data_IF_247988368782
#
_entry.id   IF_247988368782
#
_cell.length_a   1.000
_cell.length_b   1.000
_cell.length_c   1.000
_cell.angle_alpha   90.00
_cell.angle_beta   90.00
_cell.angle_gamma   90.00
#
_symmetry.space_group_name_H-M   'P 1'
#
loop_
_entity.id
_entity.type
_entity.pdbx_description
1 polymer ?
#
# COMPACT_ATOMS: atom_id res chain seq x y z
N UNK A 1 -32.24 8.83 -32.35
CA UNK A 1 -32.43 9.97 -31.59
C UNK A 1 -31.55 10.06 -30.42
N UNK A 2 -30.63 10.81 -30.28
CA UNK A 2 -29.79 11.04 -29.13
C UNK A 2 -28.19 11.26 -29.35
N UNK A 3 -27.27 11.04 -30.30
CA UNK A 3 -26.12 11.36 -29.77
C UNK A 3 -25.89 13.07 -30.75
N UNK A 4 -25.94 13.69 -29.81
CA UNK A 4 -25.43 15.45 -30.24
C UNK A 4 -25.14 16.12 -28.63
N UNK A 5 -24.26 15.93 -27.58
CA UNK A 5 -24.12 16.54 -26.52
C UNK A 5 -22.69 16.14 -26.26
N UNK A 6 -21.57 15.94 -27.14
CA UNK A 6 -19.84 16.09 -27.24
C UNK A 6 -19.51 17.24 -27.18
N UNK A 7 -19.90 18.25 -28.26
CA UNK A 7 -19.14 18.90 -29.00
C UNK A 7 -19.23 20.19 -28.39
N UNK A 8 -19.77 20.79 -27.09
CA UNK A 8 -20.06 21.89 -26.97
C UNK A 8 -19.39 22.44 -25.74
N UNK A 9 -18.43 21.90 -25.05
CA UNK A 9 -17.21 21.93 -24.01
C UNK A 9 -15.73 22.20 -24.50
N UNK A 10 -15.41 22.39 -25.35
CA UNK A 10 -14.40 21.98 -26.64
C UNK A 10 -14.00 23.41 -27.03
N UNK A 11 -15.13 24.29 -26.93
CA UNK A 11 -15.04 25.06 -27.82
C UNK A 11 -15.48 27.06 -26.52
N UNK A 12 -14.58 26.82 -25.33
CA UNK A 12 -14.38 28.07 -24.52
C UNK A 12 -12.84 28.13 -24.10
N UNK A 13 -11.77 27.46 -24.53
CA UNK A 13 -10.18 27.24 -24.65
C UNK A 13 -9.43 27.75 -25.78
N UNK A 14 -10.55 28.18 -26.49
CA UNK A 14 -9.26 28.89 -27.84
C UNK A 14 -9.87 30.56 -28.45
N UNK A 15 -9.47 31.33 -27.22
CA UNK A 15 -8.78 32.82 -27.69
C UNK A 15 -8.40 33.32 -26.70
N UNK A 16 -6.83 33.44 -26.49
CA UNK A 16 -6.10 34.04 -26.28
C UNK A 16 -4.62 33.60 -26.24
N UNK A 17 -4.43 34.19 -27.83
CA UNK A 17 -3.09 34.59 -27.93
C UNK A 17 -3.11 35.34 -29.38
N UNK A 18 -1.93 36.73 -28.79
CA UNK A 18 -1.47 37.42 -29.74
C UNK A 18 -0.43 38.42 -29.12
N UNK A 19 0.92 38.22 -29.55
CA UNK A 19 2.37 38.93 -29.26
C UNK A 19 2.36 40.43 -29.54
N UNK A 20 3.22 41.37 -29.52
CA UNK A 20 3.84 42.55 -29.92
C UNK A 20 4.50 43.17 -28.82
N UNK A 21 6.43 43.40 -29.23
CA UNK A 21 7.15 43.80 -28.46
C UNK A 21 7.49 45.37 -28.93
N UNK A 22 7.21 46.83 -28.37
CA UNK A 22 8.91 47.85 -28.72
C UNK A 22 8.51 48.33 -29.41
N UNK A 23 8.99 50.02 -29.84
CA UNK A 23 9.42 51.22 -28.57
C UNK A 23 9.01 52.35 -28.92
N UNK A 24 9.12 53.69 -28.22
CA UNK A 24 9.89 54.76 -28.39
C UNK A 24 8.16 55.69 -28.42
N UNK A 25 9.01 56.93 -27.66
CA UNK A 25 9.79 57.85 -27.19
C UNK A 25 8.53 59.52 -26.82
N UNK A 26 9.23 60.01 -25.65
CA UNK A 26 10.30 60.46 -24.61
C UNK A 26 9.78 61.61 -23.94
N UNK A 27 10.36 61.89 -23.39
CA UNK A 27 10.78 63.45 -22.48
C UNK A 27 9.32 64.31 -21.52
N UNK A 28 9.76 64.69 -20.65
CA UNK A 28 10.07 64.91 -19.86
C UNK A 28 9.82 64.98 -17.95
N UNK A 29 11.31 65.11 -17.39
CA UNK A 29 10.86 64.91 -15.66
C UNK A 29 10.44 66.29 -15.32
N UNK A 30 10.71 66.46 -14.20
CA UNK A 30 11.51 65.38 -12.69
C UNK A 30 10.73 65.84 -11.28
N UNK A 31 10.27 65.24 -10.14
CA UNK A 31 10.28 65.08 -9.24
C UNK A 31 10.26 64.06 -8.15
N UNK A 32 11.38 64.13 -7.19
CA UNK A 32 11.87 63.12 -6.43
C UNK A 32 10.30 62.33 -5.50
N UNK A 33 9.90 61.63 -4.90
CA UNK A 33 10.41 61.05 -3.33
C UNK A 33 10.38 59.51 -3.44
N UNK A 34 11.05 58.42 -2.74
CA UNK A 34 11.91 57.44 -3.04
C UNK A 34 11.34 56.41 -1.72
N UNK A 35 11.40 55.42 -2.60
CA UNK A 35 10.99 54.15 -2.17
C UNK A 35 11.84 52.81 -2.27
N UNK A 36 12.45 52.08 -1.05
CA UNK A 36 13.24 51.27 -2.19
C UNK A 36 12.58 49.53 -2.04
N UNK A 37 12.65 49.78 -3.66
CA UNK A 37 12.56 48.01 -4.20
C UNK A 37 13.33 46.87 -4.20
N UNK A 38 13.46 46.34 -3.00
CA UNK A 38 14.71 45.46 -3.18
C UNK A 38 14.72 44.53 -3.94
N UNK A 39 16.10 44.06 -4.81
CA UNK A 39 16.01 42.51 -5.62
C UNK A 39 15.80 41.30 -5.11
N UNK A 40 14.93 40.71 -6.20
CA UNK A 40 14.90 39.17 -5.03
C UNK A 40 16.45 38.49 -5.43
N UNK A 41 16.46 38.36 -4.76
CA UNK A 41 18.42 37.17 -4.66
C UNK A 41 17.40 35.69 -5.11
N UNK A 42 18.36 35.11 -6.13
CA UNK A 42 18.32 34.05 -6.27
C UNK A 42 18.57 33.19 -5.12
N UNK A 43 17.51 32.90 -4.24
CA UNK A 43 17.95 31.78 -3.50
C UNK A 43 17.50 30.33 -4.03
N UNK A 44 18.74 29.75 -4.00
CA UNK A 44 18.76 28.17 -4.36
C UNK A 44 16.75 27.51 -3.60
N UNK A 45 16.54 26.76 -4.71
CA UNK A 45 15.35 26.04 -4.22
C UNK A 45 16.16 24.71 -3.70
N UNK A 46 16.77 24.54 -2.65
CA UNK A 46 16.77 23.31 -2.04
C UNK A 46 15.77 21.80 -2.59
N UNK A 47 16.49 21.76 -3.39
CA UNK A 47 15.42 20.47 -4.04
C UNK A 47 15.18 19.44 -2.76
N UNK A 48 14.02 19.47 -2.65
CA UNK A 48 13.45 18.64 -1.23
C UNK A 48 13.70 16.74 -1.62
N UNK A 49 14.93 16.17 -2.07
CA UNK A 49 15.07 14.92 -2.03
C UNK A 49 14.08 14.41 -1.08
N UNK A 50 12.62 13.66 -1.38
CA UNK A 50 11.73 13.11 -0.74
C UNK A 50 12.11 11.87 -0.26
N UNK A 51 11.11 11.55 0.71
CA UNK A 51 11.19 9.97 1.57
C UNK A 51 11.12 9.12 0.47
N UNK A 52 12.13 8.50 0.49
CA UNK A 52 12.01 7.12 -0.88
C UNK A 52 11.06 6.61 0.13
N UNK A 53 9.88 5.90 -0.99
CA UNK A 53 8.86 5.04 -0.40
C UNK A 53 9.43 3.70 -0.07
N UNK A 54 8.94 3.68 1.36
CA UNK A 54 8.74 2.08 1.81
C UNK A 54 9.16 0.75 1.01
N UNK A 55 7.82 0.88 -0.33
CA UNK A 55 7.65 0.40 -1.14
C UNK A 55 8.28 -0.26 -2.25
N UNK A 56 8.94 0.94 -2.93
CA UNK A 56 10.13 0.80 -3.79
C UNK A 56 10.86 -0.26 -3.64
N UNK A 57 11.60 -0.70 -2.68
CA UNK A 57 12.86 -1.87 -2.42
C UNK A 57 12.28 -3.03 -1.10
N UNK A 58 11.31 -3.26 -1.59
CA UNK A 58 10.50 -4.87 -1.29
C UNK A 58 11.22 -5.31 -2.80
N UNK A 59 11.93 -6.85 -2.74
CA UNK A 59 12.76 -7.40 -3.47
C UNK A 59 11.52 -8.17 -3.90
N UNK A 60 11.03 -9.10 -4.64
CA UNK A 60 9.81 -10.05 -4.83
C UNK A 60 10.23 -11.37 -4.84
N UNK A 61 11.66 -11.46 -4.10
CA UNK A 61 12.15 -12.57 -3.43
C UNK A 61 12.73 -12.94 -2.13
N UNK A 62 12.07 -12.72 -1.22
CA UNK A 62 12.74 -13.46 0.03
C UNK A 62 12.29 -15.02 -0.07
N UNK A 63 13.61 -15.20 -0.76
CA UNK A 63 14.17 -16.96 -0.59
C UNK A 63 15.79 -16.70 0.38
N UNK A 64 15.17 -16.56 1.67
CA UNK A 64 16.71 -16.99 2.16
C UNK A 64 16.98 -18.96 1.96
N UNK A 65 18.10 -19.09 2.11
CA UNK A 65 18.53 -20.14 2.44
C UNK A 65 19.94 -20.05 2.94
N UNK A 66 19.94 -20.21 4.33
CA UNK A 66 21.54 -20.84 4.95
C UNK A 66 22.62 -21.70 4.54
N UNK A 67 23.55 -20.72 4.74
CA UNK A 67 24.73 -21.68 3.54
C UNK A 67 25.41 -23.04 3.62
N UNK A 68 25.72 -23.16 2.66
CA UNK A 68 26.75 -23.98 2.53
C UNK A 68 27.56 -24.33 0.98
N UNK A 69 28.38 -23.55 1.18
CA UNK A 69 29.57 -23.96 0.49
C UNK A 69 30.46 -24.52 -0.91
N UNK A 70 30.99 -24.17 -1.66
CA UNK A 70 32.02 -24.68 -2.17
C UNK A 70 31.34 -25.00 -4.29
N UNK A 71 31.77 -24.27 -5.05
CA UNK A 71 32.64 -24.08 -6.22
C UNK A 71 32.73 -25.50 -7.11
N UNK A 72 33.38 -25.13 -8.54
CA UNK A 72 33.46 -24.05 -9.48
C UNK A 72 32.84 -24.26 -10.82
N UNK A 73 33.34 -23.19 -11.62
CA UNK A 73 31.95 -23.10 -13.07
C UNK A 73 32.84 -23.77 -13.91
N UNK A 74 32.08 -24.36 -14.83
CA UNK A 74 32.08 -24.48 -16.51
C UNK A 74 31.40 -23.96 -17.23
N UNK A 75 31.87 -22.52 -18.44
CA UNK A 75 31.19 -22.35 -19.62
C UNK A 75 31.11 -23.59 -20.82
N UNK A 76 29.96 -23.21 -20.93
CA UNK A 76 29.94 -23.58 -22.84
C UNK A 76 28.65 -23.02 -23.19
N UNK A 77 28.35 -22.51 -24.45
CA UNK A 77 27.64 -22.41 -25.54
C UNK A 77 26.32 -22.81 -25.84
N UNK A 78 25.16 -22.30 -26.39
CA UNK A 78 24.35 -22.31 -27.48
C UNK A 78 24.03 -23.92 -27.48
N UNK A 79 22.63 -24.26 -27.58
CA UNK A 79 21.69 -24.52 -28.51
C UNK A 79 20.38 -24.84 -28.30
N UNK A 80 19.04 -24.44 -28.95
CA UNK A 80 17.59 -24.68 -28.55
C UNK A 80 17.57 -26.31 -28.87
N UNK A 81 17.07 -27.10 -27.87
CA UNK A 81 16.43 -28.22 -27.86
C UNK A 81 15.11 -28.41 -26.89
N UNK A 82 14.35 -28.58 -27.12
CA UNK A 82 12.68 -29.09 -26.91
C UNK A 82 13.23 -30.82 -26.31
N UNK A 83 13.68 -30.74 -25.36
CA UNK A 83 13.45 -32.22 -24.36
C UNK A 83 12.88 -31.72 -23.22
N UNK A 84 11.87 -32.02 -22.35
CA UNK A 84 11.12 -31.95 -21.25
C UNK A 84 12.17 -32.84 -20.48
N UNK A 85 13.20 -31.88 -19.49
CA UNK A 85 14.09 -32.68 -18.42
C UNK A 85 13.59 -31.91 -17.39
N UNK A 86 13.18 -32.33 -16.21
CA UNK A 86 13.21 -31.73 -14.71
C UNK A 86 13.69 -30.32 -14.32
N UNK A 87 12.50 -29.24 -14.97
CA UNK A 87 12.32 -28.59 -14.19
C UNK A 87 11.79 -28.71 -12.74
N UNK A 88 12.70 -28.33 -11.91
CA UNK A 88 12.01 -28.58 -10.40
C UNK A 88 10.83 -28.31 -10.29
N UNK A 89 9.49 -28.57 -9.36
CA UNK A 89 8.51 -27.86 -9.41
C UNK A 89 8.51 -26.62 -9.03
N UNK A 90 8.01 -25.45 -10.17
CA UNK A 90 8.23 -24.31 -9.55
C UNK A 90 7.13 -24.05 -8.62
N UNK A 91 7.38 -24.54 -6.87
CA UNK A 91 6.32 -23.81 -6.20
C UNK A 91 5.50 -22.97 -6.61
N UNK A 92 3.45 -22.70 -6.50
CA UNK A 92 3.15 -21.68 -7.37
C UNK A 92 3.22 -20.40 -6.30
N UNK A 93 3.84 -19.34 -6.75
CA UNK A 93 3.62 -18.08 -6.28
C UNK A 93 2.81 -17.69 -5.42
N UNK A 94 1.22 -18.38 -5.53
CA UNK A 94 0.27 -18.17 -4.87
C UNK A 94 0.15 -19.17 -3.47
N UNK A 95 1.18 -20.14 -3.52
CA UNK A 95 1.51 -21.25 -2.31
C UNK A 95 2.31 -20.41 -1.44
N UNK A 96 3.42 -19.15 -1.69
CA UNK A 96 3.66 -18.53 -1.10
C UNK A 96 3.61 -17.35 -0.54
N UNK A 97 2.36 -17.58 -0.48
CA UNK A 97 1.61 -16.03 0.21
C UNK A 97 1.95 -16.04 1.91
N UNK A 98 3.56 -15.01 1.70
CA UNK A 98 3.16 -14.15 3.43
C UNK A 98 2.61 -13.03 2.61
N UNK A 99 2.00 -12.47 4.51
CA UNK A 99 1.90 -10.52 4.15
C UNK A 99 2.81 -10.25 3.75
N UNK A 100 2.61 -8.97 2.72
CA UNK A 100 3.51 -8.03 2.67
C UNK A 100 3.92 -7.15 3.74
N UNK A 101 4.58 -7.11 4.34
CA UNK A 101 4.94 -6.24 5.44
C UNK A 101 6.02 -5.10 5.08
N UNK A 102 5.72 -3.70 5.68
CA UNK A 102 6.60 -2.63 5.49
C UNK A 102 7.39 -2.67 6.75
N UNK A 103 8.70 -3.27 6.19
CA UNK A 103 9.70 -3.50 7.93
C UNK A 103 10.90 -2.90 7.90
N UNK A 104 11.19 -1.51 7.02
CA UNK A 104 12.54 -0.88 6.86
C UNK A 104 12.46 -0.52 8.02
N UNK A 105 13.76 -0.19 8.47
CA UNK A 105 14.16 0.53 9.70
C UNK A 105 14.81 1.67 9.56
N UNK A 106 15.66 1.79 8.08
CA UNK A 106 16.72 2.86 7.83
C UNK A 106 16.21 4.48 8.20
N UNK A 107 14.52 4.83 7.96
CA UNK A 107 14.44 5.63 8.56
C UNK A 107 14.20 6.03 9.86
N UNK A 108 14.22 5.43 11.29
CA UNK A 108 13.88 5.53 12.33
C UNK A 108 14.36 6.74 13.19
N UNK A 109 16.06 7.07 12.98
CA UNK A 109 16.55 7.90 13.58
C UNK A 109 15.90 9.39 12.53
N UNK A 110 15.85 9.17 11.68
CA UNK A 110 15.32 10.78 10.61
C UNK A 110 14.26 10.95 11.64
N UNK A 111 13.19 10.15 11.04
CA UNK A 111 11.92 10.79 12.01
C UNK A 111 12.25 11.26 13.20
N UNK A 112 12.95 10.51 14.03
CA UNK A 112 13.45 10.32 15.46
C UNK A 112 13.78 12.35 15.74
N UNK A 113 15.18 12.14 15.12
CA UNK A 113 15.52 13.24 15.11
C UNK A 113 14.45 15.02 14.50
N UNK A 114 13.54 14.24 13.63
CA UNK A 114 12.20 15.26 13.19
C UNK A 114 11.15 16.00 14.31
N UNK A 115 11.02 14.75 15.04
CA UNK A 115 10.25 14.93 16.05
C UNK A 115 10.38 15.88 17.17
N UNK A 116 11.77 15.93 17.02
CA UNK A 116 11.93 16.61 18.73
C UNK A 116 11.86 16.59 19.78
N UNK A 117 12.05 14.66 19.89
CA UNK A 117 11.15 14.25 20.85
C UNK A 117 12.11 14.47 22.58
N UNK A 118 11.51 13.78 23.61
CA UNK A 118 12.65 14.47 25.23
C UNK A 118 13.16 12.85 25.21
N UNK A 119 14.31 12.57 25.88
CA UNK A 119 15.12 11.50 25.84
C UNK A 119 14.38 10.49 26.54
N UNK A 120 13.29 9.97 26.65
CA UNK A 120 12.76 8.77 27.11
C UNK A 120 12.18 8.50 25.76
N UNK A 121 11.33 9.05 25.10
CA UNK A 121 10.54 8.81 24.07
C UNK A 121 11.75 8.35 23.12
N UNK A 122 12.64 9.42 22.68
CA UNK A 122 14.03 8.98 21.77
C UNK A 122 14.55 7.52 22.36
N UNK A 123 14.68 7.23 23.42
CA UNK A 123 15.06 5.82 23.64
C UNK A 123 14.22 4.74 23.34
N UNK A 124 13.32 5.19 23.53
CA UNK A 124 11.82 4.17 23.18
C UNK A 124 11.98 4.18 22.05
N UNK A 125 11.85 4.82 21.16
CA UNK A 125 11.08 4.91 19.83
C UNK A 125 12.64 4.32 19.00
N UNK A 126 13.73 4.83 19.47
CA UNK A 126 15.42 4.27 18.90
C UNK A 126 15.11 2.84 18.54
N UNK A 127 14.56 1.62 19.68
CA UNK A 127 14.24 -0.10 20.01
C UNK A 127 13.88 -0.09 18.57
N UNK A 128 12.79 0.54 18.11
CA UNK A 128 12.50 0.37 16.78
C UNK A 128 13.15 -0.17 15.35
N UNK A 129 14.28 0.46 15.45
CA UNK A 129 15.60 0.11 14.48
C UNK A 129 16.56 -1.43 14.42
N UNK A 130 16.05 -1.97 16.27
CA UNK A 130 16.36 -3.30 16.13
C UNK A 130 15.03 -4.24 16.58
N UNK A 131 15.34 -5.40 15.25
CA UNK A 131 14.62 -6.13 15.20
C UNK A 131 14.45 -7.09 16.44
N UNK A 132 15.94 -7.29 17.05
CA UNK A 132 16.16 -7.95 18.16
C UNK A 132 15.70 -7.88 19.53
N UNK A 133 15.10 -6.56 19.38
CA UNK A 133 14.61 -5.86 20.78
C UNK A 133 13.63 -6.23 21.16
N UNK A 134 13.83 -6.63 22.60
CA UNK A 134 12.32 -7.03 23.53
C UNK A 134 11.53 -5.88 23.69
N UNK A 135 10.45 -5.98 23.75
CA UNK A 135 9.38 -5.20 24.28
C UNK A 135 8.54 -5.75 25.59
N UNK A 136 8.30 -4.53 26.56
CA UNK A 136 7.33 -4.76 27.59
C UNK A 136 5.97 -4.47 26.97
N UNK A 137 4.94 -4.48 27.50
CA UNK A 137 3.69 -4.13 27.02
C UNK A 137 3.37 -2.36 27.65
N UNK A 138 3.86 -1.83 28.54
CA UNK A 138 3.50 -0.79 28.85
C UNK A 138 4.66 0.23 27.87
N UNK A 139 5.92 -0.38 27.38
CA UNK A 139 6.97 0.00 26.27
C UNK A 139 5.88 -0.06 24.88
N UNK A 140 5.19 -0.55 24.24
CA UNK A 140 4.32 -0.80 23.57
C UNK A 140 3.18 -0.12 23.63
N UNK A 141 2.30 0.18 24.85
CA UNK A 141 1.55 1.36 24.95
C UNK A 141 1.93 2.65 24.97
N UNK A 142 3.23 2.54 25.43
CA UNK A 142 3.70 3.99 25.63
C UNK A 142 3.98 4.98 24.33
N UNK A 143 4.61 4.08 23.64
CA UNK A 143 4.70 4.10 22.07
C UNK A 143 3.51 4.72 21.16
N UNK A 144 2.69 3.78 21.26
CA UNK A 144 1.57 3.82 20.32
C UNK A 144 0.52 4.94 21.25
N UNK A 145 0.76 5.31 22.46
CA UNK A 145 -0.13 6.67 22.74
C UNK A 145 1.02 7.79 22.40
N UNK A 146 1.71 7.96 22.65
CA UNK A 146 2.83 9.03 21.61
C UNK A 146 2.59 9.25 20.16
N UNK A 147 2.83 8.25 19.64
CA UNK A 147 2.45 8.17 18.12
C UNK A 147 1.27 9.15 17.71
N UNK A 148 0.03 8.21 18.40
CA UNK A 148 -1.07 8.94 18.45
C UNK A 148 -1.21 10.24 18.67
N UNK A 149 -0.81 11.02 19.86
CA UNK A 149 -0.56 12.34 20.31
C UNK A 149 -0.06 13.37 18.93
N UNK A 150 0.72 12.78 18.01
CA UNK A 150 1.98 13.59 17.75
C UNK A 150 1.26 13.63 16.29
N UNK A 151 0.24 12.44 15.97
CA UNK A 151 -0.93 12.82 14.48
C UNK A 151 -1.56 13.27 14.95
N UNK A 152 -2.30 13.89 15.89
CA UNK A 152 -3.61 14.10 16.36
C UNK A 152 -3.33 15.73 16.67
N UNK A 153 -2.16 15.92 17.05
CA UNK A 153 -2.02 17.61 17.66
C UNK A 153 -0.91 18.24 17.04
N UNK A 154 0.23 17.54 15.93
CA UNK A 154 1.39 17.94 14.95
C UNK A 154 1.21 18.10 13.62
N UNK A 155 0.32 18.15 13.00
CA UNK A 155 0.04 17.72 11.29
C UNK A 155 1.50 17.99 10.57
N UNK A 156 2.69 19.17 11.10
CA UNK A 156 3.73 18.98 10.59
C UNK A 156 4.55 18.00 10.31
N UNK A 157 4.32 17.39 11.17
CA UNK A 157 4.94 15.67 12.19
C UNK A 157 4.11 14.54 11.75
N UNK A 158 3.15 14.36 11.09
CA UNK A 158 2.14 13.61 10.88
C UNK A 158 3.13 12.14 9.81
N UNK A 159 4.03 12.89 8.58
CA UNK A 159 4.44 11.91 8.32
C UNK A 159 5.66 10.95 8.93
N UNK A 160 6.13 11.71 9.76
CA UNK A 160 7.48 10.85 10.17
C UNK A 160 6.53 9.90 11.60
N UNK A 161 5.49 10.46 12.30
CA UNK A 161 4.86 9.70 13.49
C UNK A 161 4.40 8.22 12.42
N UNK A 162 3.86 8.43 11.34
CA UNK A 162 2.92 7.29 10.28
C UNK A 162 4.12 6.30 10.12
N UNK A 163 5.36 7.13 9.72
CA UNK A 163 6.98 6.78 9.03
C UNK A 163 7.25 5.43 10.49
N UNK A 164 7.31 5.80 11.72
CA UNK A 164 7.38 4.88 13.41
C UNK A 164 6.17 4.50 13.51
N UNK A 165 5.02 4.63 12.79
CA UNK A 165 3.86 4.09 13.53
C UNK A 165 3.25 2.39 12.83
N UNK A 166 3.98 2.49 11.52
CA UNK A 166 3.72 1.31 10.54
C UNK A 166 5.27 0.19 11.42
N UNK A 167 6.19 0.34 12.40
CA UNK A 167 6.78 -0.45 12.40
C UNK A 167 6.31 -0.57 14.01
N UNK A 168 5.71 0.24 14.95
CA UNK A 168 5.52 0.24 15.72
C UNK A 168 4.50 -0.81 15.91
N UNK A 169 3.61 -0.99 15.23
CA UNK A 169 2.15 -1.74 15.02
C UNK A 169 2.87 -3.32 14.55
N UNK A 170 3.95 -3.92 14.55
CA UNK A 170 4.37 -4.88 13.99
C UNK A 170 5.02 -5.44 15.70
N UNK A 171 5.70 -4.49 16.66
CA UNK A 171 6.13 -5.50 17.76
C UNK A 171 5.03 -6.17 18.56
N UNK A 172 5.50 -6.46 19.68
CA UNK A 172 4.61 -7.16 20.33
C UNK A 172 5.58 -7.53 21.59
N UNK A 173 4.75 -7.75 22.76
CA UNK A 173 5.60 -7.80 23.88
C UNK A 173 6.07 -9.57 24.22
N UNK A 174 6.93 -9.70 24.77
CA UNK A 174 7.16 -11.15 25.15
C UNK A 174 6.15 -11.73 25.72
N UNK A 175 5.66 -11.24 26.90
CA UNK A 175 4.82 -11.83 27.91
C UNK A 175 3.28 -11.64 27.52
N UNK A 176 2.84 -11.62 26.13
CA UNK A 176 1.42 -11.36 26.05
C UNK A 176 0.49 -12.36 26.42
N UNK A 177 -0.01 -12.13 27.45
CA UNK A 177 -1.65 -12.88 27.66
C UNK A 177 -2.01 -11.51 27.96
N UNK A 178 -2.63 -10.50 27.14
CA UNK A 178 -3.22 -9.18 27.88
C UNK A 178 -4.08 -8.35 27.09
N UNK A 179 -5.29 -8.09 26.97
CA UNK A 179 -6.24 -7.42 26.62
C UNK A 179 -5.80 -5.84 26.67
N UNK A 180 -5.30 -5.32 27.09
CA UNK A 180 -4.70 -3.55 27.48
C UNK A 180 -4.21 -3.13 25.83
N UNK A 181 -3.27 -4.60 25.81
CA UNK A 181 -2.18 -4.55 24.51
C UNK A 181 -3.33 -4.44 23.28
N UNK A 182 -4.21 -5.23 22.91
CA UNK A 182 -5.26 -4.94 21.89
C UNK A 182 -6.09 -3.65 21.92
N UNK A 183 -6.38 -3.17 22.79
CA UNK A 183 -6.87 -1.57 22.64
C UNK A 183 -6.19 -0.57 22.41
N UNK A 184 -4.72 -0.50 22.89
CA UNK A 184 -4.08 0.49 22.51
C UNK A 184 -3.22 0.36 20.81
N UNK A 185 -2.96 -0.99 20.11
CA UNK A 185 -3.11 -1.12 18.63
C UNK A 185 -4.19 -0.75 18.02
N UNK A 186 -5.42 -1.39 18.67
CA UNK A 186 -6.93 -0.89 17.98
C UNK A 186 -7.19 0.86 17.71
N UNK A 187 -7.00 1.33 18.65
CA UNK A 187 -7.22 2.56 18.87
C UNK A 187 -6.53 3.34 17.68
N UNK A 188 -4.80 2.90 17.45
CA UNK A 188 -3.91 3.04 16.56
C UNK A 188 -4.54 3.07 15.23
N UNK A 189 -5.09 1.76 15.07
CA UNK A 189 -5.56 1.46 13.61
C UNK A 189 -6.91 2.34 13.22
N UNK A 190 -7.56 2.77 14.30
CA UNK A 190 -8.85 3.16 14.20
C UNK A 190 -8.89 4.63 13.69
N UNK A 191 -7.85 5.14 14.28
CA UNK A 191 -7.00 6.44 13.98
C UNK A 191 -6.56 6.82 12.66
N UNK A 192 -5.55 5.76 12.64
CA UNK A 192 -5.27 5.97 11.03
C UNK A 192 -6.48 5.43 10.07
N UNK A 193 -8.04 4.57 10.09
CA UNK A 193 -8.60 4.67 9.25
C UNK A 193 -9.86 5.32 9.30
N UNK A 194 -9.60 6.34 10.52
CA UNK A 194 -10.43 7.73 10.52
C UNK A 194 -9.92 8.65 9.30
N UNK A 195 -8.40 9.00 9.83
CA UNK A 195 -7.96 10.12 8.59
C UNK A 195 -7.68 9.24 7.34
N UNK A 196 -8.26 8.18 6.80
CA UNK A 196 -7.85 7.68 5.68
C UNK A 196 -9.61 8.05 5.00
N UNK A 197 -10.56 7.86 5.73
CA UNK A 197 -11.89 7.64 5.54
C UNK A 197 -12.66 9.23 5.77
N UNK A 198 -11.84 9.84 6.18
CA UNK A 198 -12.37 11.68 6.86
C UNK A 198 -11.55 12.30 5.72
N UNK A 199 -10.44 12.22 4.79
CA UNK A 199 -9.99 12.73 3.92
C UNK A 199 -8.99 13.77 4.81
N UNK A 200 -8.77 13.38 6.42
CA UNK A 200 -7.78 14.42 6.73
C UNK A 200 -6.60 14.23 6.42
N UNK A 201 -5.75 13.43 5.92
CA UNK A 201 -4.77 13.26 5.23
C UNK A 201 -4.71 13.97 3.91
N UNK A 202 -4.15 15.42 4.04
CA UNK A 202 -4.17 15.90 2.29
C UNK A 202 -3.27 15.77 1.79
N UNK A 203 -1.76 14.95 2.18
CA UNK A 203 -0.80 14.56 0.99
C UNK A 203 -0.56 13.12 0.99
N UNK A 204 -0.64 13.35 -0.47
CA UNK A 204 -0.65 11.68 -1.03
C UNK A 204 0.48 10.83 -0.04
N UNK A 205 1.63 11.03 0.38
CA UNK A 205 2.90 10.70 0.81
C UNK A 205 2.25 10.43 2.31
N UNK A 206 1.52 10.82 3.46
CA UNK A 206 0.72 10.49 4.17
C UNK A 206 -0.73 9.60 4.22
N UNK A 207 -1.21 9.50 3.04
CA UNK A 207 -2.09 8.78 2.96
C UNK A 207 -1.16 7.57 2.16
N UNK A 208 -0.12 7.35 1.58
CA UNK A 208 0.49 6.49 1.36
C UNK A 208 1.14 5.14 2.31
N UNK A 209 1.78 6.20 3.47
CA UNK A 209 2.42 5.74 4.59
C UNK A 209 1.28 4.80 5.40
N UNK A 210 -0.30 5.74 5.77
CA UNK A 210 -0.98 5.48 6.18
C UNK A 210 -1.90 4.32 5.98
N UNK A 211 -1.65 3.80 4.61
CA UNK A 211 -1.76 2.22 4.34
C UNK A 211 -0.93 1.27 4.50
N UNK A 212 0.35 1.81 4.84
CA UNK A 212 1.69 0.91 5.04
C UNK A 212 0.77 0.51 6.40
N UNK A 213 0.75 1.43 7.65
CA UNK A 213 0.49 1.14 8.87
C UNK A 213 -0.84 0.17 8.98
N UNK A 214 -2.09 0.08 8.32
CA UNK A 214 -2.95 -0.52 7.93
C UNK A 214 -2.57 -1.77 7.52
N UNK A 215 -1.77 -2.13 6.31
CA UNK A 215 -1.19 -3.29 5.85
C UNK A 215 -0.18 -3.98 6.88
N UNK A 216 0.81 -3.51 7.25
CA UNK A 216 1.10 -4.06 8.53
C UNK A 216 0.27 -4.15 10.00
N UNK A 217 -0.48 -3.45 10.08
CA UNK A 217 -1.47 -4.04 11.17
C UNK A 217 -2.22 -5.33 10.93
N UNK A 218 -3.00 -5.45 9.57
CA UNK A 218 -3.60 -6.60 9.07
C UNK A 218 -3.03 -7.69 8.42
N UNK A 219 -1.52 -7.23 7.94
CA UNK A 219 -0.32 -8.65 7.57
C UNK A 219 0.10 -9.18 9.14
N UNK A 220 0.10 -8.62 10.33
CA UNK A 220 0.92 -8.81 11.57
C UNK A 220 0.66 -9.68 12.40
N UNK A 221 -0.83 -9.69 12.38
CA UNK A 221 -2.01 -10.87 12.90
C UNK A 221 -1.87 -12.04 12.53
N UNK A 222 -0.94 -13.09 13.60
CA UNK A 222 -0.69 -14.24 13.25
C UNK A 222 -1.81 -14.71 15.09
N UNK A 223 -2.72 -14.10 14.94
CA UNK A 223 -3.28 -13.89 17.04
C UNK A 223 -4.89 -13.85 16.24
N UNK A 224 -5.45 -14.50 16.64
CA UNK A 224 -7.00 -14.26 16.93
C UNK A 224 -7.32 -12.81 17.20
N UNK A 225 -6.29 -12.21 18.02
CA UNK A 225 -6.89 -10.72 18.10
C UNK A 225 -7.09 -9.77 16.70
N UNK A 226 -8.57 -9.84 16.34
CA UNK A 226 -9.16 -9.32 15.19
C UNK A 226 -8.73 -7.66 15.51
N UNK A 227 -8.15 -7.26 13.97
CA UNK A 227 -8.56 -5.85 13.59
C UNK A 227 -10.52 -5.68 13.84
N UNK A 228 -10.71 -5.18 15.35
CA UNK A 228 -12.53 -5.12 15.66
C UNK A 228 -12.43 -4.03 14.62
N UNK A 229 -13.03 -4.31 13.19
CA UNK A 229 -14.11 -3.52 12.73
C UNK A 229 -15.28 -3.68 12.61
N UNK A 230 -15.99 -3.75 14.16
CA UNK A 230 -17.29 -3.92 14.10
C UNK A 230 -18.70 -3.42 14.01
N UNK A 231 -18.27 -2.21 13.89
CA UNK A 231 -19.53 -1.00 13.69
C UNK A 231 -20.52 -1.02 14.67
N UNK A 232 -20.45 -0.05 15.43
CA UNK A 232 -21.05 0.89 16.47
C UNK A 232 -20.26 2.15 17.01
N UNK A 233 -18.96 2.23 17.19
CA UNK A 233 -18.41 3.16 17.19
C UNK A 233 -17.19 3.50 16.40
N UNK A 234 -16.99 2.29 15.72
CA UNK A 234 -15.79 2.11 14.47
C UNK A 234 -16.12 2.34 12.98
N UNK A 235 -15.15 2.17 12.37
CA UNK A 235 -15.16 2.20 11.05
C UNK A 235 -15.18 0.65 10.41
N UNK A 236 -15.96 0.26 9.56
CA UNK A 236 -16.78 -0.83 9.22
C UNK A 236 -15.36 -1.23 7.89
N UNK A 237 -14.89 -2.75 7.94
CA UNK A 237 -13.82 -2.85 7.05
C UNK A 237 -14.25 -3.04 5.96
N UNK A 238 -15.04 -3.18 5.25
CA UNK A 238 -16.03 -2.75 4.04
C UNK A 238 -15.65 -0.96 3.60
N UNK A 239 -15.66 -0.25 4.56
CA UNK A 239 -15.28 0.70 4.33
C UNK A 239 -13.72 1.70 4.21
N UNK A 240 -13.15 0.91 4.52
CA UNK A 240 -11.53 1.04 4.43
C UNK A 240 -11.11 0.15 3.13
N UNK A 241 -12.01 -0.91 2.81
CA UNK A 241 -11.56 -1.79 1.66
C UNK A 241 -12.57 -0.83 0.55
N UNK A 242 -13.52 0.10 0.90
CA UNK A 242 -14.01 0.89 -0.63
C UNK A 242 -13.09 1.91 -0.77
N UNK A 243 -12.39 2.81 0.49
CA UNK A 243 -11.25 3.39 0.47
C UNK A 243 -9.94 3.16 -0.36
N UNK A 244 -9.43 1.79 0.17
CA UNK A 244 -8.33 1.71 -0.36
C UNK A 244 -8.31 1.06 -2.01
N UNK A 245 -9.70 0.39 -2.62
CA UNK A 245 -10.20 0.69 -3.70
C UNK A 245 -9.48 1.81 -4.76
N UNK A 246 -10.24 2.70 -4.27
CA UNK A 246 -10.48 4.15 -4.38
C UNK A 246 -9.44 5.02 -4.73
N UNK A 247 -8.15 4.68 -3.95
CA UNK A 247 -7.04 4.93 -3.37
C UNK A 247 -6.08 3.92 -4.53
N UNK A 248 -6.58 2.64 -4.89
CA UNK A 248 -5.71 2.28 -5.61
C UNK A 248 -6.18 2.06 -7.50
N UNK A 249 -6.68 3.29 -7.05
CA UNK A 249 -7.51 3.94 -8.74
C UNK A 249 -6.71 4.23 -9.76
N UNK A 250 -5.93 3.57 -11.07
CA UNK A 250 -5.13 3.98 -11.88
C UNK A 250 -5.78 5.40 -12.42
N UNK A 251 -7.00 5.29 -12.75
CA UNK A 251 -7.83 6.33 -13.76
C UNK A 251 -7.92 7.64 -12.83
N UNK A 252 -8.29 7.61 -11.58
CA UNK A 252 -8.41 9.10 -10.76
C UNK A 252 -7.68 9.91 -11.03
N UNK A 253 -7.45 10.96 -11.43
CA UNK A 253 -6.55 12.07 -11.36
C UNK A 253 -5.75 12.50 -10.11
N UNK A 254 -4.44 12.16 -10.03
CA UNK A 254 -3.61 13.11 -8.74
C UNK A 254 -3.53 11.36 -8.05
N UNK A 255 -3.43 10.55 -8.08
CA UNK A 255 -3.20 9.24 -7.58
C UNK A 255 -1.47 8.97 -7.97
N UNK A 256 -0.59 9.00 -7.26
CA UNK A 256 0.71 8.63 -7.37
C UNK A 256 1.01 6.67 -6.91
N UNK A 257 1.41 6.26 -7.70
CA UNK A 257 2.72 5.09 -8.01
C UNK A 257 2.22 4.72 -6.86
N UNK A 258 3.11 4.95 -5.44
CA UNK A 258 3.25 5.11 -4.34
C UNK A 258 1.86 4.49 -3.47
N UNK A 259 1.11 5.23 -3.64
CA UNK A 259 -0.25 5.31 -3.01
C UNK A 259 -1.00 3.93 -3.54
N UNK A 260 -1.00 3.93 -4.64
CA UNK A 260 -1.70 2.76 -5.58
C UNK A 260 -1.06 1.11 -4.69
N UNK A 261 0.45 1.31 -4.70
CA UNK A 261 1.34 0.31 -4.26
C UNK A 261 0.85 0.23 -2.73
N UNK A 262 0.29 1.07 -1.78
CA UNK A 262 0.27 0.85 -0.36
C UNK A 262 -1.03 0.14 -0.26
N UNK A 263 -2.15 0.77 -0.70
CA UNK A 263 -3.12 0.32 -0.89
C UNK A 263 -3.47 -0.87 -1.26
N UNK A 264 -3.02 -1.05 -2.61
CA UNK A 264 -2.68 -2.64 -2.93
C UNK A 264 -2.09 -3.81 -2.26
N UNK A 265 -0.98 -3.10 -1.33
CA UNK A 265 -0.52 -4.24 0.03
C UNK A 265 -1.79 -4.19 0.71
N UNK A 266 -2.50 -3.15 1.36
CA UNK A 266 -3.13 -3.23 2.21
C UNK A 266 -4.15 -4.46 1.61
N UNK A 267 -5.22 -4.25 0.74
CA UNK A 267 -5.99 -5.36 0.19
C UNK A 267 -5.70 -6.67 0.20
N UNK A 268 -4.30 -6.87 -0.24
CA UNK A 268 -3.73 -8.51 -0.60
C UNK A 268 -3.37 -9.01 0.88
N UNK A 269 -2.94 -7.86 1.93
CA UNK A 269 -3.13 -8.45 3.55
C UNK A 269 -4.65 -8.18 3.84
N UNK A 270 -5.67 -8.17 3.12
CA UNK A 270 -7.15 -8.15 3.92
C UNK A 270 -7.32 -9.54 3.35
N UNK A 271 -7.28 -9.83 2.05
CA UNK A 271 -7.77 -11.28 1.52
C UNK A 271 -6.61 -11.63 2.19
N UNK A 272 -5.60 -12.22 2.69
CA UNK A 272 -5.18 -12.89 3.55
C UNK A 272 -5.72 -13.01 4.93
N UNK A 273 -6.29 -12.14 5.48
CA UNK A 273 -6.85 -12.10 6.68
C UNK A 273 -7.77 -12.75 6.64
N UNK A 274 -8.84 -12.27 5.38
CA UNK A 274 -9.78 -12.90 5.33
C UNK A 274 -10.63 -14.41 4.64
N UNK A 275 -9.43 -15.24 4.20
CA UNK A 275 -8.66 -16.20 4.06
C UNK A 275 -7.85 -17.58 5.33
N UNK A 276 -7.30 -16.96 5.74
CA UNK A 276 -6.91 -17.54 7.39
C UNK A 276 -7.70 -17.91 8.42
N UNK A 277 -8.45 -17.19 8.61
CA UNK A 277 -9.96 -16.89 9.36
C UNK A 277 -10.56 -18.49 9.19
N UNK A 278 -10.38 -19.18 8.23
CA UNK A 278 -10.82 -20.15 8.10
C UNK A 278 -10.63 -21.45 8.98
N UNK A 279 -9.05 -21.81 9.33
CA UNK A 279 -8.24 -22.93 9.89
C UNK A 279 -9.06 -23.23 11.34
N UNK A 280 -9.67 -22.63 11.58
CA UNK A 280 -9.78 -22.59 13.28
C UNK A 280 -11.41 -23.07 13.56
N UNK A 281 -12.46 -23.03 13.25
CA UNK A 281 -13.67 -23.78 13.64
C UNK A 281 -13.95 -25.06 12.84
N UNK A 282 -14.25 -26.27 13.54
CA UNK A 282 -14.18 -27.58 13.03
C UNK A 282 -15.39 -27.86 12.13
N UNK A 283 -15.29 -28.57 11.28
CA UNK A 283 -16.06 -29.24 10.41
C UNK A 283 -17.26 -29.21 10.80
N UNK A 284 -18.04 -28.25 9.78
CA UNK A 284 -19.63 -28.48 9.39
C UNK A 284 -20.00 -28.28 8.29
N UNK A 285 -20.53 -29.10 7.77
CA UNK A 285 -20.85 -29.57 6.32
C UNK A 285 -21.63 -28.51 4.96
N UNK A 286 -21.32 -28.71 3.78
CA UNK A 286 -21.71 -27.83 2.75
C UNK A 286 -20.82 -27.76 1.59
N UNK A 287 -20.99 -28.20 0.85
CA UNK A 287 -19.86 -28.29 -0.12
C UNK A 287 -19.82 -26.85 -0.95
N UNK A 288 -19.00 -26.25 -1.15
CA UNK A 288 -18.40 -25.06 -2.45
C UNK A 288 -19.38 -24.12 -2.70
N UNK A 289 -20.62 -24.13 -1.72
CA UNK A 289 -21.59 -22.80 -1.87
C UNK A 289 -21.32 -21.92 -0.98
N UNK A 290 -20.14 -21.45 -0.09
CA UNK A 290 -20.10 -20.82 0.72
C UNK A 290 -20.71 -19.47 0.09
N UNK A 291 -21.67 -18.34 0.32
CA UNK A 291 -21.29 -17.12 0.13
C UNK A 291 -20.05 -16.05 0.05
N UNK A 292 -19.74 -15.54 -0.96
CA UNK A 292 -18.52 -14.22 -0.35
C UNK A 292 -19.45 -13.11 0.28
N UNK A 293 -18.78 -13.18 1.79
CA UNK A 293 -18.64 -11.43 2.30
C UNK A 293 -18.96 -9.81 1.27
N UNK A 294 -19.39 -9.12 1.83
CA UNK A 294 -19.39 -8.19 1.44
C UNK A 294 -17.95 -7.48 1.37
N UNK A 295 -16.88 -7.81 1.98
CA UNK A 295 -15.10 -7.39 1.42
C UNK A 295 -14.72 -8.13 0.69
N UNK A 296 -15.01 -9.46 0.89
CA UNK A 296 -14.63 -10.15 -0.12
C UNK A 296 -15.09 -9.99 -1.62
N UNK A 297 -16.27 -9.69 -1.67
CA UNK A 297 -16.68 -9.55 -3.07
C UNK A 297 -16.22 -8.18 -3.54
N UNK A 298 -16.34 -7.05 -2.83
CA UNK A 298 -15.65 -5.71 -2.98
C UNK A 298 -14.03 -5.68 -3.30
N UNK A 299 -13.72 -6.42 -2.39
CA UNK A 299 -11.92 -6.77 -3.34
C UNK A 299 -11.56 -7.58 -3.87
N UNK A 300 -12.45 -8.99 -4.30
CA UNK A 300 -12.08 -9.28 -5.76
C UNK A 300 -12.76 -8.81 -6.97
N UNK A 301 -14.13 -7.96 -6.79
CA UNK A 301 -14.54 -6.97 -8.01
C UNK A 301 -13.73 -6.02 -8.19
N UNK A 302 -13.16 -4.96 -7.26
CA UNK A 302 -12.73 -3.75 -6.98
C UNK A 302 -11.40 -3.92 -7.85
N UNK A 303 -10.62 -5.14 -7.56
CA UNK A 303 -9.27 -5.45 -7.91
C UNK A 303 -9.33 -6.12 -9.69
N UNK A 304 -10.24 -6.69 -10.29
CA UNK A 304 -10.23 -7.49 -11.40
C UNK A 304 -10.37 -5.98 -12.68
N UNK A 305 -11.75 -4.76 -11.91
CA UNK A 305 -11.67 -3.80 -12.73
C UNK A 305 -10.62 -3.18 -12.74
N UNK A 306 -9.54 -2.56 -11.55
CA UNK A 306 -8.71 -2.04 -11.74
C UNK A 306 -7.01 -2.60 -12.53
N UNK A 307 -7.32 -4.14 -12.93
CA UNK A 307 -6.10 -4.50 -13.66
C UNK A 307 -6.47 -4.11 -14.77
N UNK A 308 -7.44 -3.63 -15.20
CA UNK A 308 -7.53 -3.27 -16.88
C UNK A 308 -6.82 -2.48 -17.39
N UNK A 309 -6.89 -1.06 -16.39
CA UNK A 309 -6.14 0.26 -16.71
C UNK A 309 -4.72 -0.06 -15.73
N UNK A 310 -4.43 -0.56 -14.85
CA UNK A 310 -3.07 -0.49 -14.27
C UNK A 310 -2.03 -0.69 -14.78
N UNK A 311 -0.83 0.01 -15.00
CA UNK A 311 0.46 0.19 -15.90
C UNK A 311 1.45 -0.37 -14.85
N UNK A 312 1.55 0.38 -13.31
CA UNK A 312 2.50 -0.46 -12.55
C UNK A 312 2.20 -1.76 -12.42
N UNK A 313 3.83 -2.62 -12.72
CA UNK A 313 4.24 -3.93 -12.34
C UNK A 313 3.66 -4.18 -10.63
N UNK A 314 4.23 -3.68 -9.61
CA UNK A 314 3.97 -3.78 -8.82
C UNK A 314 2.65 -3.76 -8.19
N UNK A 315 1.81 -2.79 -8.48
CA UNK A 315 0.57 -3.18 -8.01
C UNK A 315 -0.11 -3.74 -9.17
N UNK A 316 0.06 -4.20 -9.85
CA UNK A 316 -0.80 -5.16 -10.91
C UNK A 316 -0.05 -6.75 -10.17
N UNK A 317 0.75 -6.63 -9.27
CA UNK A 317 1.24 -7.89 -8.69
C UNK A 317 0.65 -8.07 -7.10
N UNK A 318 0.14 -7.09 -6.69
CA UNK A 318 -0.39 -6.58 -5.34
C UNK A 318 -1.64 -7.08 -5.67
N UNK A 319 -2.74 -6.67 -6.46
CA UNK A 319 -4.21 -6.76 -7.25
C UNK A 319 -4.21 -8.41 -7.49
N UNK A 320 -3.67 -9.13 -8.31
CA UNK A 320 -3.23 -10.08 -8.88
C UNK A 320 -3.06 -11.23 -7.59
N UNK A 321 -2.34 -10.81 -6.09
CA UNK A 321 -2.15 -11.62 -5.35
C UNK A 321 -3.24 -11.40 -4.10
N UNK A 322 -4.31 -10.73 -4.07
CA UNK A 322 -5.54 -10.34 -3.61
C UNK A 322 -6.22 -10.89 -4.08
N UNK A 323 -6.47 -10.96 -5.35
CA UNK A 323 -7.76 -12.04 -5.91
C UNK A 323 -7.11 -13.72 -6.04
N UNK A 324 -5.76 -13.92 -6.06
CA UNK A 324 -5.41 -15.17 -5.86
C UNK A 324 -5.17 -15.77 -4.46
N UNK A 325 -5.35 -15.22 -3.45
CA UNK A 325 -5.95 -15.37 -2.05
C UNK A 325 -7.44 -15.54 -1.93
N UNK A 326 -8.27 -14.95 -2.65
CA UNK A 326 -10.06 -15.30 -2.26
C UNK A 326 -10.04 -16.18 -3.27
N UNK A 327 -9.62 -16.33 -4.28
CA UNK A 327 -9.55 -17.79 -5.78
C UNK A 327 -8.84 -19.43 -4.83
N UNK A 328 -8.16 -19.21 -4.08
CA UNK A 328 -7.71 -20.11 -3.31
C UNK A 328 -8.52 -20.85 -2.14
N UNK A 329 -9.15 -19.68 -1.32
CA UNK A 329 -9.79 -19.96 -0.10
C UNK A 329 -10.95 -21.53 -0.66
N UNK A 330 -10.42 -22.47 0.60
CA UNK A 330 -11.23 -23.83 0.77
C UNK A 330 -12.90 -23.64 0.69
N UNK A 331 -13.31 -22.10 1.49
CA UNK A 331 -14.55 -22.31 1.66
C UNK A 331 -15.52 -21.61 0.65
N UNK A 332 -14.88 -20.27 0.06
CA UNK A 332 -15.69 -19.39 -1.37
C UNK A 332 -15.09 -19.62 -2.24
N UNK A 333 -13.82 -20.48 -2.84
CA UNK A 333 -12.79 -20.18 -3.58
C UNK A 333 -13.76 -20.55 -5.07
N UNK A 334 -14.13 -21.61 -4.76
CA UNK A 334 -15.57 -21.82 -6.42
C UNK A 334 -16.22 -21.14 -6.09
N UNK A 335 -16.82 -20.21 -5.21
CA UNK A 335 -18.18 -19.32 -5.66
C UNK A 335 -17.46 -18.06 -5.72
N UNK A 336 -16.34 -17.77 -5.37
CA UNK A 336 -14.96 -16.44 -6.03
C UNK A 336 -14.59 -16.91 -7.68
N UNK A 337 -14.19 -18.00 -8.04
CA UNK A 337 -13.82 -18.58 -9.29
C UNK A 337 -15.26 -18.46 -10.26
N UNK A 338 -16.29 -18.85 -10.18
CA UNK A 338 -17.58 -18.86 -10.75
C UNK A 338 -18.30 -17.69 -10.80
N UNK A 339 -18.37 -16.81 -10.18
CA UNK A 339 -18.08 -15.08 -10.02
C UNK A 339 -17.43 -14.66 -11.77
N UNK A 340 -15.84 -14.30 -11.31
CA UNK A 340 -14.89 -14.05 -11.57
C UNK A 340 -15.41 -14.88 -13.70
N UNK A 341 -15.55 -16.08 -13.98
CA UNK A 341 -15.83 -16.62 -14.82
C UNK A 341 -17.05 -16.10 -15.84
N UNK A 342 -18.59 -15.74 -14.91
CA UNK A 342 -19.64 -15.29 -15.03
C UNK A 342 -19.30 -13.94 -15.77
N UNK A 343 -18.83 -12.92 -15.30
CA UNK A 343 -18.13 -11.85 -15.32
C UNK A 343 -17.35 -11.59 -16.20
N UNK A 344 -16.24 -12.53 -16.95
CA UNK A 344 -15.75 -12.65 -17.77
C UNK A 344 -14.59 -11.21 -17.86
N UNK A 345 -14.38 -11.02 -16.18
CA UNK A 345 -13.15 -9.74 -16.01
C UNK A 345 -11.66 -9.97 -16.08
N UNK A 346 -11.65 -11.26 -16.53
CA UNK A 346 -9.98 -11.63 -16.41
C UNK A 346 -9.78 -11.50 -18.06
N UNK A 347 -8.92 -10.73 -18.91
CA UNK A 347 -8.72 -10.76 -20.16
C UNK A 347 -7.15 -11.09 -20.31
N UNK A 348 -7.04 -12.18 -21.37
CA UNK A 348 -5.57 -12.56 -21.38
C UNK A 348 -4.91 -11.99 -22.11
N UNK A 349 -5.09 -10.48 -22.36
CA UNK A 349 -3.90 -9.24 -22.41
C UNK A 349 -3.60 -9.36 -20.96
N UNK A 350 -3.88 -9.37 -20.11
CA UNK A 350 -3.83 -9.15 -18.48
C UNK A 350 -2.56 -9.40 -18.32
N UNK A 351 -1.32 -8.83 -18.12
CA UNK A 351 0.29 -9.22 -17.83
C UNK A 351 1.19 -9.42 -19.17
N UNK A 352 0.22 -8.98 -20.01
CA UNK A 352 1.06 -9.10 -21.51
C UNK A 352 2.08 -8.31 -21.48
N UNK A 353 3.85 -8.32 -21.75
CA UNK A 353 4.46 -7.28 -22.23
C UNK A 353 4.90 -7.13 -20.71
N UNK A 354 4.42 -7.50 -19.30
CA UNK A 354 4.99 -7.24 -17.95
C UNK A 354 5.57 -7.89 -17.67
N UNK A 355 6.43 -7.83 -16.07
CA UNK A 355 7.47 -8.39 -15.88
C UNK A 355 6.99 -10.79 -15.56
N UNK A 356 8.30 -11.10 -15.58
CA UNK A 356 7.99 -12.24 -16.32
C UNK A 356 7.10 -13.14 -14.53
N UNK A 357 7.19 -12.24 -13.71
CA UNK A 357 6.47 -12.40 -12.12
C UNK A 357 4.53 -12.20 -12.08
N UNK A 358 4.38 -11.54 -13.10
CA UNK A 358 3.54 -10.83 -13.05
C UNK A 358 2.57 -11.87 -13.98
N UNK A 359 3.17 -12.06 -15.02
CA UNK A 359 2.74 -13.48 -16.24
C UNK A 359 2.59 -14.76 -15.46
N UNK A 360 3.75 -14.87 -14.33
CA UNK A 360 3.55 -15.99 -13.88
C UNK A 360 2.30 -16.40 -13.08
N UNK A 361 1.70 -14.72 -12.03
CA UNK A 361 1.10 -14.90 -11.65
C UNK A 361 -0.49 -15.09 -12.47
N UNK A 362 -0.61 -13.98 -13.42
CA UNK A 362 -1.34 -14.24 -14.77
C UNK A 362 -1.89 -15.65 -14.79
N UNK A 363 -1.37 -16.39 -14.96
CA UNK A 363 -1.27 -18.09 -15.64
C UNK A 363 -1.54 -18.67 -14.05
N UNK A 364 -1.27 -18.69 -13.03
CA UNK A 364 -1.90 -19.43 -11.83
C UNK A 364 -2.58 -19.12 -11.52
N UNK A 365 -3.94 -17.71 -11.62
CA UNK A 365 -4.93 -17.47 -11.51
C UNK A 365 -5.80 -18.25 -12.61
N UNK A 366 -5.66 -17.53 -13.96
CA UNK A 366 -6.11 -18.51 -14.95
C UNK A 366 -6.81 -20.11 -14.53
N UNK A 367 -5.37 -20.97 -13.94
CA UNK A 367 -5.62 -22.18 -13.68
C UNK A 367 -6.21 -22.20 -12.30
N UNK A 368 -7.13 -21.51 -11.40
CA UNK A 368 -7.30 -21.44 -10.39
C UNK A 368 -9.16 -21.21 -10.96
N UNK A 369 -9.12 -20.68 -12.08
CA UNK A 369 -10.50 -20.63 -12.45
C UNK A 369 -11.19 -21.70 -13.78
N UNK A 370 -10.62 -22.33 -14.01
CA UNK A 370 -10.27 -23.56 -14.70
C UNK A 370 -10.60 -23.60 -16.37
#
# INVERSE_FOLDING_TARGET
MGVMLRPLLEQMQITNNAPTNLPTGGNAGPMRASQPTFVPSTSSAVATSMAVNPWENIPAALSTPSAQLSSPAKQTTDTISIKAANAKPVTPLIEKQTALLSTDTGVVKICIDRLELNQEHSQLLSKLSDVKASWTQEEIISMHEYLRSVIDDHAQHVSYALMLLRLAVLKRAMDAEGIRMTEARTHSFQLVAKLLLEEKLSSLANRSMAWCVLSNAMGSTKSPDRIVFDGTDNYKLIQVVDRALHDCDFSKVGTSTSLRQSAGAFLYNASLHLTCNDKGKGEIEGGGNAELSEEQLAILLGCLEHLQDETDDTTIHRLLMAIGALLKSSKFGKTAANLVNDLGLLDEKIGKGKSGNVEALVREIAALLG
#
